data_IF_338730975715
#
_entry.id   IF_338730975715
#
_cell.length_a   1.000
_cell.length_b   1.000
_cell.length_c   1.000
_cell.angle_alpha   90.00
_cell.angle_beta   90.00
_cell.angle_gamma   90.00
#
_symmetry.space_group_name_H-M   'P 1'
#
loop_
_entity.id
_entity.type
_entity.pdbx_description
1 polymer ?
#
# COMPACT_ATOMS: atom_id res chain seq x y z
N UNK A 1 -10.94 -52.21 51.07
CA UNK A 1 -11.25 -52.14 49.40
C UNK A 1 -11.39 -50.71 49.68
N UNK A 2 -10.61 -50.40 48.18
CA UNK A 2 -10.97 -49.29 46.95
C UNK A 2 -11.75 -48.02 47.31
N UNK A 3 -11.28 -46.63 46.74
CA UNK A 3 -10.81 -45.82 45.97
C UNK A 3 -10.57 -44.75 46.55
N UNK A 4 -9.74 -44.27 46.73
CA UNK A 4 -9.31 -42.87 45.66
C UNK A 4 -10.44 -41.79 45.63
N UNK A 5 -10.08 -40.67 45.62
CA UNK A 5 -8.75 -39.56 44.92
C UNK A 5 -8.86 -38.50 45.89
N UNK A 6 -7.78 -38.32 46.26
CA UNK A 6 -7.00 -36.46 46.62
C UNK A 6 -6.66 -35.91 45.51
N UNK A 7 -8.08 -34.87 44.86
CA UNK A 7 -7.34 -34.32 43.95
C UNK A 7 -6.89 -32.65 44.17
N UNK A 8 -5.68 -32.74 44.23
CA UNK A 8 -4.71 -31.69 44.42
C UNK A 8 -4.68 -30.92 42.86
N UNK A 9 -5.46 -29.70 42.88
CA UNK A 9 -5.36 -29.09 41.86
C UNK A 9 -4.02 -27.95 41.89
N UNK A 10 -2.90 -28.78 41.37
CA UNK A 10 -1.91 -27.91 41.19
C UNK A 10 -2.55 -27.13 40.08
N UNK A 11 -2.55 -26.05 39.45
CA UNK A 11 -2.69 -24.94 38.84
C UNK A 11 -1.14 -24.77 38.54
N UNK A 12 -0.53 -25.25 37.54
CA UNK A 12 0.42 -25.08 37.20
C UNK A 12 0.13 -23.39 36.03
N UNK A 13 0.34 -22.56 36.29
CA UNK A 13 -0.34 -21.19 35.62
C UNK A 13 1.24 -21.16 34.59
N UNK A 14 1.19 -22.19 33.87
CA UNK A 14 2.21 -22.04 32.40
C UNK A 14 1.40 -20.74 31.84
N UNK A 15 2.61 -19.34 32.36
CA UNK A 15 2.70 -18.78 31.52
C UNK A 15 3.10 -18.58 30.16
N UNK A 16 2.24 -18.94 29.38
CA UNK A 16 2.10 -18.74 27.72
C UNK A 16 2.70 -17.83 27.27
N UNK A 17 3.94 -17.06 27.38
CA UNK A 17 4.63 -16.47 27.01
C UNK A 17 4.78 -16.58 25.82
N UNK A 18 4.14 -16.34 25.23
CA UNK A 18 3.85 -16.44 23.50
C UNK A 18 4.86 -15.31 22.91
N UNK A 19 6.35 -15.94 23.46
CA UNK A 19 7.43 -15.19 22.83
C UNK A 19 6.93 -15.00 21.17
N UNK A 20 6.19 -14.25 20.75
CA UNK A 20 6.02 -13.69 19.20
C UNK A 20 7.40 -12.91 19.25
N UNK A 21 8.34 -13.94 18.78
CA UNK A 21 9.42 -13.60 18.58
C UNK A 21 9.38 -12.07 17.54
N UNK A 22 9.41 -11.35 17.96
CA UNK A 22 9.57 -9.90 17.23
C UNK A 22 10.65 -9.87 16.66
N UNK A 23 10.49 -10.39 15.27
CA UNK A 23 11.73 -10.57 14.07
C UNK A 23 11.82 -8.78 13.73
N UNK A 24 12.87 -8.47 14.50
CA UNK A 24 13.38 -7.28 14.14
C UNK A 24 13.26 -6.71 12.93
N UNK A 25 12.65 -5.83 12.60
CA UNK A 25 11.56 -5.70 11.18
C UNK A 25 13.37 -4.50 10.95
N UNK A 26 13.90 -5.45 9.98
CA UNK A 26 15.41 -5.14 9.10
C UNK A 26 14.64 -3.38 8.61
N UNK A 27 15.26 -2.32 8.82
CA UNK A 27 15.18 -0.86 9.01
C UNK A 27 15.21 -0.85 6.92
N UNK A 28 14.04 -0.25 6.51
CA UNK A 28 13.65 -0.08 5.29
C UNK A 28 14.71 0.72 4.26
N UNK A 29 14.83 -0.03 3.61
CA UNK A 29 16.45 0.56 2.46
C UNK A 29 15.68 1.38 1.61
N UNK A 30 15.85 2.55 1.72
CA UNK A 30 15.37 3.13 -0.01
C UNK A 30 16.18 3.41 -1.14
N UNK A 31 15.98 2.88 -2.07
CA UNK A 31 16.92 2.95 -2.88
C UNK A 31 17.27 4.55 -3.54
N UNK A 32 18.56 5.27 -3.92
CA UNK A 32 18.91 6.61 -4.22
C UNK A 32 18.24 7.42 -5.37
N UNK A 33 17.62 6.56 -6.06
CA UNK A 33 16.77 6.66 -7.13
C UNK A 33 14.81 7.49 -6.56
N UNK A 34 14.66 6.75 -5.47
CA UNK A 34 13.63 7.29 -4.88
C UNK A 34 13.84 8.42 -3.66
N UNK A 35 14.60 8.76 -3.27
CA UNK A 35 15.14 9.43 -2.24
C UNK A 35 13.70 10.67 -2.43
N UNK A 36 13.50 11.04 -3.38
CA UNK A 36 12.22 11.91 -3.34
C UNK A 36 10.99 12.16 -2.48
N UNK A 37 11.08 10.48 -2.53
CA UNK A 37 9.49 10.11 -1.95
C UNK A 37 10.12 9.36 -0.56
N UNK A 38 11.02 9.79 -0.10
CA UNK A 38 11.84 8.97 1.69
C UNK A 38 10.89 9.61 2.26
N UNK A 39 10.51 10.20 2.65
CA UNK A 39 9.35 10.81 3.48
C UNK A 39 8.17 9.84 3.83
N UNK A 40 7.39 9.63 2.16
CA UNK A 40 6.00 9.04 2.30
C UNK A 40 6.45 7.53 2.67
N UNK A 41 7.53 6.92 1.96
CA UNK A 41 8.05 5.70 1.97
C UNK A 41 8.24 5.04 3.32
N UNK A 42 9.13 6.24 4.32
CA UNK A 42 9.01 5.86 5.94
C UNK A 42 7.67 6.42 6.75
N UNK A 43 7.15 6.96 5.64
CA UNK A 43 5.38 7.24 6.72
C UNK A 43 4.61 5.99 6.48
N UNK A 44 4.56 5.63 5.76
CA UNK A 44 3.99 3.69 5.00
C UNK A 44 4.33 3.15 5.83
N UNK A 45 6.01 2.80 5.90
CA UNK A 45 6.57 1.80 6.47
C UNK A 45 6.41 2.21 7.99
N UNK A 46 6.30 3.35 8.56
CA UNK A 46 5.98 3.45 10.52
C UNK A 46 4.80 3.01 10.71
N UNK A 47 3.85 3.42 9.44
CA UNK A 47 2.47 2.98 9.69
C UNK A 47 2.20 1.11 9.73
N UNK A 48 3.44 0.80 9.45
CA UNK A 48 3.26 -0.80 9.88
C UNK A 48 2.97 -1.31 8.21
N UNK A 49 3.10 -0.48 7.19
CA UNK A 49 3.33 -1.34 5.86
C UNK A 49 5.21 -1.85 5.32
N UNK A 50 5.00 -2.99 5.39
CA UNK A 50 5.96 -3.69 4.92
C UNK A 50 6.60 -3.80 3.85
N UNK A 51 7.32 -2.93 3.73
CA UNK A 51 8.05 -2.35 2.21
C UNK A 51 8.79 -3.69 1.65
N UNK A 52 8.98 -4.58 0.98
CA UNK A 52 9.83 -6.07 0.16
C UNK A 52 10.67 -5.70 -0.53
N UNK A 53 10.22 -4.77 -2.06
CA UNK A 53 10.90 -3.98 -2.92
C UNK A 53 10.37 -2.94 -3.88
N UNK A 54 10.86 -1.73 -4.19
CA UNK A 54 10.73 -0.80 -4.95
C UNK A 54 11.79 -0.78 -6.50
N UNK A 55 10.30 -0.97 -7.59
CA UNK A 55 10.95 -0.58 -8.91
C UNK A 55 10.33 0.58 -9.54
N UNK A 56 11.05 0.78 -10.71
CA UNK A 56 10.31 2.23 -10.98
C UNK A 56 8.75 1.37 -12.16
N UNK A 57 7.71 1.79 -12.27
CA UNK A 57 6.42 2.00 -12.82
C UNK A 57 6.36 2.70 -13.83
N UNK A 58 5.53 1.84 -14.90
CA UNK A 58 4.81 2.10 -16.06
C UNK A 58 4.42 3.38 -16.11
N UNK A 59 3.61 3.79 -14.50
CA UNK A 59 2.53 4.87 -14.80
C UNK A 59 3.26 6.32 -14.71
N UNK A 60 4.88 5.92 -15.17
CA UNK A 60 5.37 7.46 -15.19
C UNK A 60 5.40 8.10 -16.26
N UNK A 61 4.97 7.38 -17.71
CA UNK A 61 4.21 8.14 -18.95
C UNK A 61 3.13 8.64 -18.67
N UNK A 62 2.43 8.19 -17.80
CA UNK A 62 1.05 8.33 -17.78
C UNK A 62 0.61 9.69 -17.09
N UNK A 63 1.24 9.68 -16.35
CA UNK A 63 1.57 11.52 -15.62
C UNK A 63 1.85 12.21 -15.73
N UNK A 64 2.81 11.78 -16.77
CA UNK A 64 3.64 12.59 -17.13
C UNK A 64 4.60 13.39 -15.75
N UNK A 65 5.60 12.27 -15.04
CA UNK A 65 6.53 12.42 -14.28
C UNK A 65 7.63 12.30 -14.80
N UNK A 66 8.84 12.64 -14.00
CA UNK A 66 9.80 12.69 -14.18
C UNK A 66 10.29 10.84 -14.19
N UNK A 67 11.43 10.64 -14.39
CA UNK A 67 11.93 9.17 -14.41
C UNK A 67 12.09 8.46 -12.95
N UNK A 68 11.50 7.44 -12.73
CA UNK A 68 11.15 6.60 -11.41
C UNK A 68 10.58 8.16 -10.36
N UNK A 69 9.78 8.76 -10.72
CA UNK A 69 8.90 9.38 -9.78
C UNK A 69 7.62 8.66 -9.83
N UNK A 70 7.44 7.42 -10.31
CA UNK A 70 6.14 6.14 -10.61
C UNK A 70 6.71 4.89 -9.94
N UNK A 71 6.67 4.58 -8.67
CA UNK A 71 7.01 3.45 -7.99
C UNK A 71 6.45 1.89 -8.10
N UNK A 72 6.55 1.48 -8.46
CA UNK A 72 6.09 -0.22 -8.30
C UNK A 72 6.28 -0.33 -7.04
N UNK A 73 5.58 -0.87 -5.86
CA UNK A 73 5.83 -1.26 -4.72
C UNK A 73 5.57 -2.51 -3.80
N UNK A 74 6.21 -3.36 -3.96
CA UNK A 74 5.48 -4.62 -3.45
C UNK A 74 6.54 -4.63 -1.66
N UNK A 75 4.87 -5.23 -1.55
CA UNK A 75 4.51 -5.41 -0.10
C UNK A 75 4.24 -6.86 0.80
N UNK A 76 4.08 -7.00 1.60
CA UNK A 76 3.72 -8.55 2.21
C UNK A 76 1.83 -8.39 2.07
N UNK A 77 0.98 -7.23 1.98
CA UNK A 77 -0.19 -7.44 1.65
C UNK A 77 -0.52 -7.90 0.39
N UNK A 78 0.65 -6.94 -0.82
CA UNK A 78 0.17 -7.05 -2.08
C UNK A 78 0.98 -6.20 -2.87
N UNK A 79 0.75 -5.49 -4.09
CA UNK A 79 1.90 -4.61 -4.57
C UNK A 79 0.57 -3.56 -4.74
N UNK A 80 1.40 -2.14 -4.90
CA UNK A 80 0.33 -0.69 -5.16
C UNK A 80 1.40 0.08 -5.65
N UNK A 81 1.10 1.20 -6.77
CA UNK A 81 2.05 1.65 -7.13
C UNK A 81 1.81 3.36 -6.66
N UNK A 82 3.23 4.09 -6.22
CA UNK A 82 3.23 5.40 -5.87
C UNK A 82 3.54 6.11 -6.52
N UNK A 83 2.95 7.10 -7.13
CA UNK A 83 3.42 8.04 -8.12
C UNK A 83 3.48 9.30 -7.31
N UNK A 84 4.47 10.18 -7.75
CA UNK A 84 4.98 11.51 -6.79
C UNK A 84 5.16 12.36 -8.21
N UNK A 85 3.94 13.30 -8.02
CA UNK A 85 3.55 14.37 -8.62
C UNK A 85 4.09 16.04 -7.90
N UNK A 86 5.64 15.99 -9.13
CA UNK A 86 6.20 17.20 -8.91
C UNK A 86 5.37 18.40 -8.97
N UNK A 87 4.30 18.49 -9.21
CA UNK A 87 3.65 19.99 -9.52
C UNK A 87 2.34 20.13 -8.30
N UNK A 88 2.69 18.70 -7.36
CA UNK A 88 1.46 18.95 -6.08
C UNK A 88 -0.08 18.69 -6.61
N UNK A 89 -0.58 18.83 -8.29
CA UNK A 89 -1.36 18.21 -8.44
C UNK A 89 -3.04 17.20 -8.03
N UNK A 90 -2.12 16.24 -7.43
CA UNK A 90 -3.14 15.21 -7.22
C UNK A 90 -4.13 15.44 -6.44
N UNK A 91 -4.66 16.42 -6.39
CA UNK A 91 -6.26 16.91 -5.75
C UNK A 91 -7.08 17.17 -6.63
N UNK A 92 -6.49 17.89 -8.49
CA UNK A 92 -7.39 18.46 -9.01
C UNK A 92 -7.45 17.22 -10.26
N UNK A 93 -6.89 16.19 -10.18
CA UNK A 93 -6.60 14.92 -11.33
C UNK A 93 -8.12 14.10 -10.72
N UNK A 94 -8.77 13.85 -11.46
CA UNK A 94 -10.12 13.43 -11.36
C UNK A 94 -9.74 12.11 -11.55
N UNK A 95 -10.46 11.09 -10.87
CA UNK A 95 -10.09 9.88 -11.42
C UNK A 95 -11.65 9.04 -11.07
N UNK A 96 -12.63 8.27 -12.30
CA UNK A 96 -13.62 8.03 -12.23
C UNK A 96 -13.74 6.37 -12.98
N UNK A 97 -14.24 5.50 -12.28
CA UNK A 97 -14.70 4.37 -12.79
C UNK A 97 -15.48 4.07 -13.74
N UNK A 98 -15.86 4.03 -15.16
CA UNK A 98 -17.00 3.86 -16.63
C UNK A 98 -17.10 2.70 -15.75
N UNK A 99 -16.95 1.63 -15.83
CA UNK A 99 -17.32 0.02 -16.14
C UNK A 99 -16.50 -0.93 -16.16
N UNK A 100 -16.42 -2.10 -16.06
CA UNK A 100 -15.72 -3.33 -16.05
C UNK A 100 -16.46 -3.98 -17.78
N UNK A 101 -15.48 -4.22 -19.17
CA UNK A 101 -15.40 -4.45 -19.91
C UNK A 101 -15.75 -6.25 -19.83
N UNK A 102 -16.31 -6.74 -20.98
CA UNK A 102 -16.68 -8.00 -21.52
C UNK A 102 -15.57 -8.63 -21.38
N UNK A 103 -14.62 -8.42 -21.33
CA UNK A 103 -12.95 -9.17 -21.17
C UNK A 103 -12.72 -9.01 -19.70
N UNK A 104 -13.19 -8.55 -19.09
CA UNK A 104 -12.86 -8.37 -17.75
C UNK A 104 -11.63 -7.36 -17.32
N UNK A 105 -11.26 -6.27 -17.80
CA UNK A 105 -10.98 -4.86 -17.83
C UNK A 105 -11.56 -3.88 -17.33
N UNK A 106 -10.76 -2.57 -16.22
CA UNK A 106 -11.53 -2.09 -15.81
C UNK A 106 -11.17 -0.64 -16.53
N UNK A 107 -12.21 -0.05 -17.02
CA UNK A 107 -11.83 1.59 -17.48
C UNK A 107 -12.28 2.75 -16.58
N UNK A 108 -11.01 3.46 -16.11
CA UNK A 108 -11.19 4.50 -15.56
C UNK A 108 -10.94 5.95 -16.33
N UNK A 109 -11.47 6.80 -16.46
CA UNK A 109 -11.06 7.96 -16.39
C UNK A 109 -10.51 9.22 -15.85
N UNK A 110 -8.99 9.06 -16.16
CA UNK A 110 -8.37 10.32 -16.09
C UNK A 110 -8.30 11.52 -16.23
N UNK A 111 -8.96 12.52 -15.39
CA UNK A 111 -8.89 14.23 -16.03
C UNK A 111 -8.28 14.90 -15.12
N UNK A 112 -7.53 15.69 -15.98
CA UNK A 112 -6.42 16.63 -15.81
C UNK A 112 -6.06 17.87 -16.53
N UNK A 113 -6.74 19.33 -15.67
CA UNK A 113 -6.59 20.22 -16.60
C UNK A 113 -7.57 20.14 -17.96
N UNK A 114 -8.95 19.49 -17.46
CA UNK A 114 -10.14 19.47 -18.29
C UNK A 114 -9.24 18.84 -19.75
N UNK A 115 -8.42 17.86 -19.79
CA UNK A 115 -8.10 16.95 -20.48
C UNK A 115 -8.56 15.71 -19.77
N UNK A 116 -8.69 14.54 -20.78
CA UNK A 116 -9.11 13.74 -20.39
C UNK A 116 -8.23 12.46 -21.22
N UNK A 117 -7.90 11.14 -20.15
CA UNK A 117 -7.12 10.41 -20.29
C UNK A 117 -7.84 8.70 -20.14
N UNK A 118 -7.84 7.93 -21.13
CA UNK A 118 -8.47 6.52 -20.48
C UNK A 118 -7.04 5.46 -19.81
N UNK A 119 -7.57 5.40 -18.39
CA UNK A 119 -6.26 4.36 -18.34
C UNK A 119 -7.43 3.09 -17.94
N UNK A 120 -7.05 1.78 -18.93
CA UNK A 120 -7.69 0.29 -18.68
C UNK A 120 -6.50 -0.57 -18.02
N UNK A 121 -6.82 -0.73 -17.41
CA UNK A 121 -6.59 -1.89 -16.64
C UNK A 121 -6.83 -3.37 -16.43
N UNK A 122 -6.18 -4.22 -16.07
CA UNK A 122 -6.63 -5.88 -16.00
C UNK A 122 -7.34 -6.14 -14.77
N UNK A 123 -7.60 -5.51 -14.56
CA UNK A 123 -8.08 -5.75 -12.85
C UNK A 123 -9.12 -4.32 -11.99
N UNK A 124 -10.01 -4.40 -11.07
CA UNK A 124 -10.21 -3.60 -10.10
C UNK A 124 -9.20 -2.58 -9.42
N UNK A 125 -8.90 -1.57 -9.31
CA UNK A 125 -7.64 -0.76 -9.00
C UNK A 125 -8.77 0.19 -7.93
N UNK A 126 -7.87 0.18 -6.63
CA UNK A 126 -8.19 1.43 -5.67
C UNK A 126 -7.19 2.74 -6.30
N UNK A 127 -8.21 4.25 -5.78
CA UNK A 127 -6.69 4.91 -6.15
C UNK A 127 -6.94 5.59 -4.39
N UNK A 128 -5.72 6.54 -4.27
CA UNK A 128 -5.96 7.76 -3.41
C UNK A 128 -5.10 8.84 -3.85
N UNK A 129 -5.45 9.87 -3.28
CA UNK A 129 -4.80 10.89 -3.79
C UNK A 129 -4.27 12.11 -2.70
N UNK A 130 -3.22 12.88 -3.11
CA UNK A 130 -3.11 14.21 -1.97
C UNK A 130 -3.13 14.60 -3.58
N UNK A 131 -2.10 16.14 -2.27
CA UNK A 131 -1.36 17.29 -3.33
C UNK A 131 -0.43 16.37 -4.25
N UNK A 132 1.01 15.66 -3.51
CA UNK A 132 1.51 15.11 -3.68
C UNK A 132 2.19 13.74 -4.31
N UNK A 133 0.84 12.91 -3.91
CA UNK A 133 0.53 11.69 -4.14
C UNK A 133 -0.35 10.94 -4.78
N UNK A 134 -0.06 10.35 -6.11
CA UNK A 134 -1.17 8.86 -6.20
C UNK A 134 -0.93 7.67 -5.91
N UNK A 135 -1.86 7.09 -5.38
CA UNK A 135 -1.56 5.39 -5.07
C UNK A 135 -2.46 4.58 -5.77
N UNK A 136 -1.66 3.67 -6.01
CA UNK A 136 -3.09 2.64 -7.21
C UNK A 136 -2.81 1.28 -6.44
N UNK A 137 -3.58 0.62 -6.07
CA UNK A 137 -3.73 -0.95 -5.68
C UNK A 137 -4.82 -1.69 -5.99
N UNK A 138 -4.25 -2.97 -6.25
CA UNK A 138 -5.05 -4.09 -6.91
C UNK A 138 -6.02 -5.02 -5.83
N UNK A 139 -5.23 -4.63 -4.26
CA UNK A 139 -5.66 -5.05 -2.84
C UNK A 139 -6.45 -4.25 -1.75
N UNK A 140 -7.88 -4.33 -1.98
CA UNK A 140 -8.51 -3.43 -1.41
C UNK A 140 -7.86 -3.42 0.16
N UNK A 141 -7.78 -4.38 0.77
CA UNK A 141 -7.44 -4.44 2.34
C UNK A 141 -5.68 -3.11 2.29
N UNK A 142 -5.18 -3.73 1.21
CA UNK A 142 -3.72 -2.73 1.29
C UNK A 142 -3.89 -1.31 0.97
N UNK A 143 -4.97 -0.95 0.45
CA UNK A 143 -5.55 0.24 -0.33
C UNK A 143 -6.32 1.34 1.00
N UNK A 144 -7.08 -0.04 1.67
CA UNK A 144 -7.44 0.90 3.11
C UNK A 144 -6.49 1.44 4.05
N UNK A 145 -5.20 0.26 4.28
CA UNK A 145 -4.68 0.37 5.14
C UNK A 145 -3.48 1.79 4.45
N UNK A 146 -2.97 2.00 3.27
CA UNK A 146 -2.77 2.96 2.46
C UNK A 146 -3.42 4.01 2.61
N UNK A 147 -4.55 4.15 2.39
CA UNK A 147 -5.89 5.33 3.08
C UNK A 147 -5.54 5.53 4.31
N UNK A 148 -5.38 4.89 5.02
CA UNK A 148 -5.49 5.27 6.57
C UNK A 148 -3.99 5.86 6.70
N UNK A 149 -2.91 5.15 6.76
CA UNK A 149 -1.69 6.02 6.88
C UNK A 149 -1.86 7.48 6.02
N UNK A 150 -2.24 7.72 4.60
CA UNK A 150 -2.51 9.02 4.32
C UNK A 150 -3.35 9.65 4.91
N UNK A 151 -4.29 10.09 6.04
CA UNK A 151 -4.96 10.18 6.73
C UNK A 151 -4.37 11.15 8.07
N UNK A 152 -3.24 10.50 8.63
CA UNK A 152 -2.86 10.86 9.96
C UNK A 152 -1.57 11.75 9.15
N UNK A 153 -1.21 12.38 8.23
CA UNK A 153 -0.49 13.40 7.78
C UNK A 153 -1.50 14.55 7.77
#
# INVERSE_FOLDING_TARGET
MLRKICIIFVLVLSTLTFGRSQEESKPLVIPSEYQHAKEMLDHLYNEGLNIQEIHNSKYTAFFNTNPNNSMYIKTDMGIFELVHLERKNGKEIDIVVQEATDNGEYKYVVSENGVDRLLILGAENYFNKSDEYITIARNKDLNDKIKQALKAQ
#
